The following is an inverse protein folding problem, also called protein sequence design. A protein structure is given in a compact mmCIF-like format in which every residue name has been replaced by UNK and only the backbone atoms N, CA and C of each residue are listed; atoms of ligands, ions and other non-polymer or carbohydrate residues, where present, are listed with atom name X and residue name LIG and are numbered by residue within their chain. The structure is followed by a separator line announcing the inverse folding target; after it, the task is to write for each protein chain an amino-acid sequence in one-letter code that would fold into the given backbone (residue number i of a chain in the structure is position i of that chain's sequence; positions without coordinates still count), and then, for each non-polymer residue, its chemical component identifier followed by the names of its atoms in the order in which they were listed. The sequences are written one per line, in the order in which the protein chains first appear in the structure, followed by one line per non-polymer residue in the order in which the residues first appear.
data_IF_245184807269
#
_entry.id   IF_245184807269
#
_cell.length_a   1.000
_cell.length_b   1.000
_cell.length_c   1.000
_cell.angle_alpha   90.00
_cell.angle_beta   90.00
_cell.angle_gamma   90.00
#
_symmetry.space_group_name_H-M   'P 1'
#
loop_
_entity.id
_entity.type
_entity.pdbx_description
1 polymer ?
#
# COMPACT_ATOMS: atom_id res chain seq x y z
N UNK A 1 -0.80 -3.47 2.45
CA UNK A 1 -1.92 -2.50 2.79
C UNK A 1 -2.21 -3.16 4.08
N UNK A 2 -2.51 -2.48 5.36
CA UNK A 2 -2.95 -3.17 7.00
C UNK A 2 -3.76 -2.17 6.94
N UNK A 3 -4.88 -3.23 6.57
CA UNK A 3 -6.58 -2.99 7.16
C UNK A 3 -6.78 -3.61 8.75
N UNK A 4 -6.94 -2.65 9.64
CA UNK A 4 -7.58 -2.36 11.41
C UNK A 4 -8.76 -2.50 11.35
N UNK A 5 -9.15 -3.50 11.72
CA UNK A 5 -10.34 -3.46 12.35
C UNK A 5 -10.90 -3.43 13.75
N UNK A 6 -12.44 -3.27 14.51
CA UNK A 6 -12.59 -2.72 15.72
C UNK A 6 -11.96 -3.90 16.59
N UNK A 7 -12.08 -4.86 15.95
CA UNK A 7 -11.55 -6.53 16.80
C UNK A 7 -10.54 -6.51 17.06
N UNK A 8 -9.66 -5.48 16.65
CA UNK A 8 -8.02 -5.78 16.74
C UNK A 8 -7.60 -6.26 15.85
N UNK A 9 -8.21 -6.98 14.80
CA UNK A 9 -7.56 -7.88 13.25
C UNK A 9 -6.86 -6.80 12.24
N UNK A 10 -5.81 -7.44 12.25
CA UNK A 10 -4.56 -6.89 11.05
C UNK A 10 -4.94 -7.74 9.91
N UNK A 11 -5.46 -7.34 8.66
CA UNK A 11 -5.32 -8.01 7.48
C UNK A 11 -4.33 -7.32 6.47
N UNK A 12 -3.63 -8.02 5.76
CA UNK A 12 -3.00 -7.52 4.53
C UNK A 12 -3.55 -7.34 3.46
N UNK A 13 -3.78 -6.67 2.36
CA UNK A 13 -4.36 -6.29 1.03
C UNK A 13 -3.69 -5.41 0.07
N UNK A 14 -3.80 -5.87 -0.76
CA UNK A 14 -3.05 -5.46 -2.18
C UNK A 14 -4.28 -4.92 -3.02
N UNK A 15 -4.55 -3.80 -4.15
CA UNK A 15 -5.27 -3.33 -4.69
C UNK A 15 -6.14 -4.23 -5.22
N UNK A 16 -7.00 -4.34 -5.53
CA UNK A 16 -7.37 -5.51 -6.58
C UNK A 16 -7.76 -4.53 -8.31
N UNK A 17 -6.75 -5.38 -9.50
CA UNK A 17 -6.91 -4.78 -10.85
C UNK A 17 -7.98 -5.70 -11.87
N UNK A 18 -8.54 -5.07 -12.32
CA UNK A 18 -9.48 -5.60 -13.49
C UNK A 18 -8.64 -6.79 -14.55
N UNK A 19 -7.37 -6.45 -14.66
CA UNK A 19 -6.71 -7.02 -15.71
C UNK A 19 -4.96 -7.15 -15.35
N UNK A 20 -4.45 -7.51 -16.45
CA UNK A 20 -2.85 -8.20 -16.26
C UNK A 20 -2.35 -6.79 -16.78
N UNK A 21 -2.85 -6.18 -17.69
CA UNK A 21 -2.30 -4.49 -17.99
C UNK A 21 -3.11 -3.30 -17.04
N UNK A 22 -3.40 -3.14 -16.65
CA UNK A 22 -3.90 -2.26 -15.59
C UNK A 22 -2.95 -3.01 -14.28
N UNK A 23 -2.99 -3.91 -14.06
CA UNK A 23 -1.54 -4.63 -12.89
C UNK A 23 -0.30 -3.67 -13.83
N UNK A 24 0.14 -4.16 -14.54
CA UNK A 24 1.12 -3.14 -15.12
C UNK A 24 1.58 -1.52 -15.56
N UNK A 25 0.41 -1.24 -15.74
CA UNK A 25 0.28 0.06 -15.34
C UNK A 25 0.44 0.42 -14.22
N UNK A 26 -0.36 0.18 -13.00
CA UNK A 26 0.01 0.47 -11.90
C UNK A 26 1.09 0.00 -11.10
N UNK A 27 1.84 -1.01 -11.53
CA UNK A 27 3.09 -1.23 -11.42
C UNK A 27 3.82 0.05 -11.52
N UNK A 28 4.20 0.58 -12.81
CA UNK A 28 4.45 1.17 -13.46
C UNK A 28 4.54 2.81 -12.84
N UNK A 29 3.15 2.98 -12.29
CA UNK A 29 3.14 4.46 -11.49
C UNK A 29 3.70 4.26 -10.24
N UNK A 30 3.46 3.00 -9.33
CA UNK A 30 3.80 2.71 -8.35
C UNK A 30 5.63 3.04 -8.19
N UNK A 31 6.45 2.36 -9.42
CA UNK A 31 7.79 2.64 -9.45
C UNK A 31 8.31 4.12 -9.43
N UNK A 32 7.58 5.15 -9.90
CA UNK A 32 7.73 6.44 -10.07
C UNK A 32 7.26 7.11 -9.03
N UNK A 33 6.19 6.89 -8.15
CA UNK A 33 5.67 7.47 -6.86
C UNK A 33 6.87 8.07 -5.80
N UNK A 34 8.11 7.82 -5.79
CA UNK A 34 9.37 7.69 -4.62
C UNK A 34 9.85 9.29 -5.60
N UNK A 35 10.08 9.38 -6.76
CA UNK A 35 10.51 10.53 -7.40
C UNK A 35 9.51 11.99 -6.54
N UNK A 36 10.90 12.83 -6.86
CA UNK A 36 10.67 14.56 -6.07
C UNK A 36 9.23 14.59 -6.69
N UNK A 37 9.39 14.40 -8.15
CA UNK A 37 8.39 15.02 -8.96
C UNK A 37 6.62 15.08 -8.63
N UNK A 38 6.64 13.55 -7.88
CA UNK A 38 5.31 13.40 -7.57
C UNK A 38 5.15 13.26 -6.02
N UNK A 39 5.89 13.82 -5.31
CA UNK A 39 5.93 14.27 -3.73
C UNK A 39 4.52 15.19 -3.65
N UNK A 40 3.93 16.20 -3.97
CA UNK A 40 2.92 17.25 -4.18
C UNK A 40 1.44 16.51 -4.00
N UNK A 41 1.62 14.96 -5.02
CA UNK A 41 0.33 14.06 -5.27
C UNK A 41 0.36 12.60 -4.89
N UNK A 42 1.55 12.23 -4.15
CA UNK A 42 1.80 11.23 -3.56
C UNK A 42 0.66 10.69 -2.28
N UNK A 43 0.47 11.61 -1.33
CA UNK A 43 -0.42 10.96 -0.73
C UNK A 43 -2.27 10.63 -1.45
N UNK A 44 -2.29 11.68 -2.15
CA UNK A 44 -3.36 11.41 -2.88
C UNK A 44 -3.39 10.20 -3.98
N UNK A 45 -2.61 9.87 -4.69
CA UNK A 45 -2.69 8.62 -5.45
C UNK A 45 -2.29 7.66 -3.89
N UNK A 46 -2.29 7.45 -3.48
CA UNK A 46 -2.07 6.49 -1.98
C UNK A 46 -3.38 6.30 -1.73
N UNK A 47 -3.89 7.44 -1.61
CA UNK A 47 -5.51 7.97 -0.41
C UNK A 47 -6.21 7.02 -1.73
N UNK A 48 -6.27 6.93 -2.91
CA UNK A 48 -7.46 6.48 -3.94
C UNK A 48 -6.86 5.14 -4.20
N UNK A 49 -5.92 4.96 -4.16
CA UNK A 49 -5.68 3.25 -4.08
C UNK A 49 -6.09 2.53 -2.64
N UNK A 50 -5.84 3.33 -1.22
CA UNK A 50 -6.63 3.12 -0.39
C UNK A 50 -8.04 2.81 -0.26
N UNK A 51 -8.46 3.71 -1.05
CA UNK A 51 -10.10 3.71 -0.91
C UNK A 51 -10.68 2.73 -1.42
N UNK A 52 -9.73 2.40 -2.78
CA UNK A 52 -10.30 0.79 -3.41
C UNK A 52 -10.48 -0.09 -2.98
N UNK A 53 -9.56 -0.69 -2.23
CA UNK A 53 -9.33 -1.35 -1.24
C UNK A 53 -10.26 -1.40 -0.10
N UNK A 54 -10.72 -0.34 0.81
CA UNK A 54 -11.58 0.39 1.87
C UNK A 54 -12.82 -0.20 1.33
N UNK A 55 -12.96 0.28 0.32
CA UNK A 55 -14.75 -0.09 -0.53
C UNK A 55 -14.95 -1.72 -0.14
N UNK A 56 -14.16 -2.72 -0.32
CA UNK A 56 -14.31 -4.04 -0.30
C UNK A 56 -14.44 -4.54 1.07
N UNK A 57 -14.04 -3.42 2.09
CA UNK A 57 -13.55 -4.01 3.33
C UNK A 57 -14.74 -3.24 4.41
N UNK A 58 -15.82 -2.99 4.04
CA UNK A 58 -16.88 -2.23 5.05
C UNK A 58 -16.66 -1.80 5.97
N UNK A 59 -16.33 -2.75 7.02
CA UNK A 59 -16.33 -3.01 8.67
C UNK A 59 -14.54 -2.02 9.51
N UNK A 60 -13.64 -1.65 8.08
CA UNK A 60 -12.30 -1.85 8.47
C UNK A 60 -12.22 -0.17 8.97
N UNK A 61 -11.44 -0.03 10.22
CA UNK A 61 -11.70 1.40 10.65
C UNK A 61 -10.61 2.69 10.66
N UNK A 62 -9.08 2.09 10.26
CA UNK A 62 -7.92 2.36 10.13
C UNK A 62 -7.83 1.66 8.95
N UNK A 63 -6.87 2.15 7.92
CA UNK A 63 -5.82 1.65 6.71
C UNK A 63 -5.18 2.31 6.87
N UNK A 64 -3.28 2.08 6.97
CA UNK A 64 -2.31 1.89 6.49
C UNK A 64 -1.54 1.76 5.35
N UNK A 65 -1.59 2.39 4.30
CA UNK A 65 -0.59 2.44 3.33
C UNK A 65 0.72 2.76 3.34
N UNK A 66 1.65 1.78 3.58
CA UNK A 66 2.91 1.47 3.56
C UNK A 66 3.70 0.73 2.29
N UNK A 67 4.49 2.23 1.96
CA UNK A 67 4.79 2.11 0.51
C UNK A 67 6.56 1.81 0.61
N UNK A 68 7.40 0.85 -0.10
CA UNK A 68 8.55 0.72 0.03
C UNK A 68 9.39 0.30 -0.68
N UNK A 69 10.17 -0.05 -1.41
CA UNK A 69 11.83 -0.56 -1.82
C UNK A 69 11.80 -2.50 -1.64
N UNK A 70 11.06 -3.12 -2.61
CA UNK A 70 11.51 -4.57 -2.44
C UNK A 70 12.56 -5.32 -3.52
N UNK A 71 13.98 -5.10 -2.20
CA UNK A 71 15.06 -5.30 -2.91
C UNK A 71 15.74 -6.96 -3.18
N UNK A 72 15.41 -7.51 -4.04
CA UNK A 72 15.66 -8.95 -4.29
C UNK A 72 16.67 -9.52 -3.79
N UNK A 73 16.87 -10.65 -3.90
CA UNK A 73 18.37 -11.18 -2.96
C UNK A 73 19.23 -11.49 -4.29
N UNK A 74 20.76 -11.50 -3.90
CA UNK A 74 21.38 -11.79 -4.93
C UNK A 74 21.28 -13.48 -5.11
N UNK A 75 21.82 -13.31 -6.04
CA UNK A 75 21.97 -15.28 -6.47
C UNK A 75 22.48 -16.15 -5.47
N UNK A 76 24.02 -15.18 -5.10
CA UNK A 76 24.64 -16.76 -3.47
C UNK A 76 23.63 -16.08 -2.02
N UNK A 77 23.16 -14.86 -1.84
CA UNK A 77 21.97 -14.74 -1.01
C UNK A 77 20.78 -16.02 -1.40
N UNK A 78 19.94 -15.99 -2.69
CA UNK A 78 18.95 -17.03 -2.72
C UNK A 78 19.45 -18.55 -2.40
N UNK A 79 20.54 -18.68 -2.63
CA UNK A 79 21.60 -20.04 -2.51
C UNK A 79 21.07 -20.53 -0.74
N UNK A 80 21.54 -19.13 -0.65
CA UNK A 80 21.42 -19.41 1.30
C UNK A 80 19.90 -19.44 1.40
N UNK A 81 18.95 -19.37 1.18
CA UNK A 81 17.70 -19.39 1.40
C UNK A 81 16.73 -17.76 1.78
N UNK A 82 18.34 -16.87 1.94
CA UNK A 82 17.51 -15.34 1.63
C UNK A 82 16.29 -15.19 1.08
N UNK A 83 15.44 -14.94 1.39
CA UNK A 83 14.14 -14.20 0.63
C UNK A 83 14.07 -12.45 0.27
N UNK A 84 13.37 -12.29 -0.20
CA UNK A 84 13.04 -11.03 -0.66
C UNK A 84 13.18 -9.59 0.47
N UNK A 85 14.14 -8.43 0.46
CA UNK A 85 13.74 -7.25 1.74
C UNK A 85 12.74 -6.21 1.08
N UNK A 86 12.06 -5.66 2.38
CA UNK A 86 11.08 -4.81 2.05
C UNK A 86 11.89 -3.86 3.14
N UNK A 87 12.04 -2.60 2.51
CA UNK A 87 12.74 -1.19 2.86
C UNK A 87 11.57 -0.13 2.83
N UNK A 88 10.80 0.33 3.70
CA UNK A 88 10.08 1.09 4.04
C UNK A 88 10.49 2.20 3.68
N UNK A 89 9.71 3.39 2.81
CA UNK A 89 9.95 4.66 2.69
C UNK A 89 9.16 5.87 3.01
N UNK A 90 7.86 5.16 2.79
CA UNK A 90 6.84 6.36 3.09
C UNK A 90 5.68 5.21 3.96
N UNK A 91 4.50 6.21 4.92
CA UNK A 91 3.93 5.20 5.25
C UNK A 91 2.37 6.83 4.87
N UNK A 92 1.44 6.35 4.72
CA UNK A 92 0.17 7.01 5.01
C UNK A 92 -1.51 5.96 6.03
N UNK A 93 -1.55 6.98 6.75
CA UNK A 93 -2.47 6.22 7.76
C UNK A 93 -4.39 7.10 7.24
N UNK A 94 -5.17 6.14 6.63
CA UNK A 94 -6.46 7.08 6.64
C UNK A 94 -7.04 6.12 7.49
N UNK A 95 -8.36 7.40 8.13
CA UNK A 95 -9.68 7.04 8.73
C UNK A 95 -10.36 7.31 8.21
N UNK A 96 -11.62 6.72 8.32
CA UNK A 96 -13.10 7.92 7.99
C UNK A 96 -12.79 8.90 9.28
N UNK A 97 -13.25 9.80 8.52
CA UNK A 97 -13.26 10.78 9.76
C UNK A 97 -15.13 10.38 10.47
N UNK A 98 -14.87 10.22 11.29
CA UNK A 98 -15.65 10.32 12.61
C UNK A 98 -16.43 11.72 11.85
N UNK A 99 -17.91 11.79 11.84
CA UNK A 99 -18.76 12.57 12.44
C UNK A 99 -17.56 13.41 13.71
N UNK A 100 -17.20 14.51 13.46
CA UNK A 100 -17.84 15.17 14.45
C UNK A 100 -18.45 15.55 15.46
N UNK A 101 -18.87 14.41 16.29
CA UNK A 101 -20.09 14.54 17.22
C UNK A 101 -19.42 15.99 17.60
N UNK A 102 -20.26 16.90 17.68
CA UNK A 102 -20.41 18.21 18.13
C UNK A 102 -22.02 17.63 18.75
#
# INVERSE_FOLDING_TARGET
MELFYDDGRVEYESPHVRSKAAALRLDSLLDRLPEQRYEPVREVLVKMLAFSVWREHPNVKKLRATFGLVNPPSITEFEQGKMETFQPMFSFDFSLRDEQKQ
#
